data_IF_940535336964
#
_entry.id   IF_940535336964
#
_cell.length_a   1.000
_cell.length_b   1.000
_cell.length_c   1.000
_cell.angle_alpha   90.00
_cell.angle_beta   90.00
_cell.angle_gamma   90.00
#
_symmetry.space_group_name_H-M   'P 1'
#
loop_
_entity.id
_entity.type
_entity.pdbx_description
1 polymer ?
#
# COMPACT_ATOMS: atom_id res chain seq x y z
N UNK A 1 2.53 7.89 22.98
CA UNK A 1 3.61 6.51 22.15
C UNK A 1 4.79 7.95 21.83
N UNK A 2 6.02 7.41 21.44
CA UNK A 2 6.58 8.31 20.40
C UNK A 2 6.13 7.25 19.05
N UNK A 3 5.92 8.50 17.62
CA UNK A 3 5.65 8.08 16.73
C UNK A 3 6.25 8.30 15.69
N UNK A 4 7.30 7.71 14.53
CA UNK A 4 7.95 8.14 13.39
C UNK A 4 6.85 7.92 12.37
N UNK A 5 7.03 9.22 11.27
CA UNK A 5 6.46 8.53 9.68
C UNK A 5 7.71 8.00 8.69
N UNK A 6 7.90 7.42 8.11
CA UNK A 6 8.47 6.61 7.30
C UNK A 6 8.32 6.53 5.92
N UNK A 7 9.04 7.62 5.08
CA UNK A 7 8.24 7.72 3.51
C UNK A 7 9.53 7.59 2.74
N UNK A 8 9.18 6.47 1.85
CA UNK A 8 9.94 5.79 0.58
C UNK A 8 9.90 6.67 -0.64
N UNK A 9 10.86 7.27 -0.72
CA UNK A 9 10.60 8.41 -2.41
C UNK A 9 11.49 8.19 -3.05
N UNK A 10 10.92 8.44 -4.90
CA UNK A 10 11.60 8.25 -5.65
C UNK A 10 11.08 9.47 -6.63
N UNK A 11 12.00 10.08 -7.02
CA UNK A 11 11.60 11.70 -7.96
C UNK A 11 10.28 12.01 -7.23
N UNK A 12 10.51 12.44 -6.29
CA UNK A 12 9.31 13.57 -5.13
C UNK A 12 8.99 14.38 -5.99
N UNK A 13 7.76 15.00 -6.11
CA UNK A 13 7.06 16.10 -6.75
C UNK A 13 6.59 16.85 -5.93
N UNK A 14 5.54 17.98 -6.32
CA UNK A 14 4.58 18.62 -5.29
C UNK A 14 3.96 18.23 -4.74
N UNK A 15 3.37 16.65 -4.57
CA UNK A 15 2.41 15.75 -3.68
C UNK A 15 3.29 15.55 -2.50
N UNK A 16 4.62 15.37 -3.23
CA UNK A 16 5.52 15.22 -1.84
C UNK A 16 5.65 16.24 -0.64
N UNK A 17 6.02 17.68 -1.26
CA UNK A 17 5.95 18.71 -0.80
C UNK A 17 4.53 18.97 -0.02
N UNK A 18 3.15 18.76 -0.21
CA UNK A 18 1.90 18.87 0.15
C UNK A 18 1.93 17.95 1.67
N UNK A 19 2.18 16.42 1.38
CA UNK A 19 2.50 15.73 2.46
C UNK A 19 3.09 16.07 3.36
N UNK A 20 4.45 16.62 3.71
CA UNK A 20 5.80 17.05 4.27
C UNK A 20 4.74 18.32 4.99
N UNK A 21 4.34 19.65 4.40
CA UNK A 21 3.71 20.31 4.89
C UNK A 21 2.43 20.06 5.75
N UNK A 22 1.64 18.55 5.24
CA UNK A 22 0.48 18.06 6.13
C UNK A 22 1.15 17.29 7.39
N UNK A 23 1.94 16.81 7.47
CA UNK A 23 2.76 16.02 8.49
C UNK A 23 3.54 17.14 9.30
N UNK A 24 3.72 18.35 8.96
CA UNK A 24 4.30 19.45 9.85
C UNK A 24 3.02 20.25 10.88
N UNK A 25 1.62 20.19 10.39
CA UNK A 25 0.67 20.24 10.88
C UNK A 25 -0.20 19.18 11.72
N UNK A 26 0.14 18.27 12.01
CA UNK A 26 -0.29 17.23 12.83
C UNK A 26 -0.41 17.29 14.02
N UNK A 27 -2.03 17.09 14.97
CA UNK A 27 -2.08 17.71 16.03
C UNK A 27 -1.29 16.53 17.35
N UNK A 28 -1.59 15.69 16.90
CA UNK A 28 -0.24 14.34 18.07
C UNK A 28 1.08 14.15 17.48
N UNK A 29 1.91 14.41 18.02
CA UNK A 29 3.17 14.62 18.14
C UNK A 29 4.55 13.80 17.43
N UNK A 30 4.45 14.01 15.78
CA UNK A 30 5.15 13.20 15.43
C UNK A 30 6.58 13.43 16.05
N UNK A 31 7.58 12.07 16.05
CA UNK A 31 8.83 12.45 16.60
C UNK A 31 9.73 12.96 15.89
N UNK A 32 9.76 11.84 14.95
CA UNK A 32 10.52 12.13 13.37
C UNK A 32 9.74 11.62 12.04
N UNK A 33 10.08 12.30 11.42
CA UNK A 33 9.72 11.93 9.84
C UNK A 33 11.32 11.48 8.67
N UNK A 34 11.22 10.46 8.62
CA UNK A 34 12.62 9.53 7.99
C UNK A 34 11.85 9.62 6.63
N UNK A 35 13.04 10.11 5.51
CA UNK A 35 12.61 10.02 4.01
C UNK A 35 14.07 9.05 3.76
N UNK A 36 13.72 8.07 2.83
CA UNK A 36 14.36 7.40 2.80
C UNK A 36 14.16 7.31 0.97
N UNK A 37 15.19 8.36 0.00
CA UNK A 37 15.30 8.74 -0.94
C UNK A 37 16.36 7.90 -1.81
N UNK A 38 14.91 7.27 -2.68
CA UNK A 38 16.09 6.43 -4.47
C UNK A 38 16.55 7.75 -4.96
N UNK A 39 17.82 7.88 -5.08
CA UNK A 39 18.60 8.85 -5.39
C UNK A 39 18.63 9.23 -7.25
N UNK A 40 17.85 10.20 -7.31
CA UNK A 40 17.83 11.15 -8.48
C UNK A 40 18.10 12.22 -8.50
N UNK A 41 18.28 12.76 -9.87
CA UNK A 41 18.50 14.86 -9.98
C UNK A 41 17.26 15.20 -9.71
N UNK A 42 16.58 14.71 -9.02
CA UNK A 42 14.93 15.40 -8.38
C UNK A 42 14.59 15.12 -7.09
N UNK A 43 15.54 15.89 -6.38
CA UNK A 43 14.91 15.81 -4.65
C UNK A 43 14.71 17.08 -4.33
N UNK A 44 13.48 17.50 -3.61
CA UNK A 44 13.30 19.16 -3.00
C UNK A 44 14.32 19.53 -2.60
N UNK A 45 14.72 20.95 -2.62
CA UNK A 45 16.17 21.25 -1.92
C UNK A 45 15.58 21.75 -0.57
N UNK A 46 14.42 22.68 -0.21
CA UNK A 46 14.17 22.56 0.61
C UNK A 46 12.68 21.81 0.85
N UNK A 47 12.70 21.36 2.43
CA UNK A 47 11.69 21.03 3.16
C UNK A 47 11.12 21.84 3.79
N UNK A 48 9.31 21.66 4.58
CA UNK A 48 9.33 22.69 5.82
C UNK A 48 9.53 21.50 6.78
N UNK A 49 10.20 22.15 7.66
CA UNK A 49 11.00 21.69 9.00
C UNK A 49 10.36 22.33 9.82
N UNK A 50 9.12 22.90 10.31
CA UNK A 50 8.41 23.66 11.05
C UNK A 50 8.64 23.04 12.42
N UNK A 51 7.94 22.21 12.46
CA UNK A 51 7.38 21.67 14.16
C UNK A 51 8.54 20.00 14.23
N UNK A 52 8.74 19.40 13.04
CA UNK A 52 9.07 18.04 13.12
C UNK A 52 10.51 17.65 12.78
N UNK A 53 11.61 17.20 13.25
CA UNK A 53 12.74 16.93 12.42
C UNK A 53 12.65 16.03 11.33
N UNK A 54 13.57 15.77 10.16
CA UNK A 54 13.19 15.32 8.91
C UNK A 54 14.86 15.23 9.00
N UNK A 55 14.79 13.47 9.25
CA UNK A 55 15.78 12.73 8.62
C UNK A 55 15.80 12.41 7.08
N UNK A 56 16.97 13.02 6.35
CA UNK A 56 16.93 12.24 4.92
C UNK A 56 17.85 10.88 5.01
N UNK A 57 17.63 9.99 4.10
CA UNK A 57 19.02 9.13 4.04
C UNK A 57 18.68 8.78 2.12
N UNK A 58 19.78 8.91 1.55
CA UNK A 58 19.73 8.53 0.17
C UNK A 58 20.27 7.06 0.06
N UNK A 59 19.75 6.44 -0.58
CA UNK A 59 19.75 5.09 -1.67
C UNK A 59 20.23 5.45 -2.61
N UNK A 60 21.17 4.42 -3.55
CA UNK A 60 21.52 4.43 -4.60
C UNK A 60 19.99 2.86 -5.83
N UNK A 61 19.52 3.83 -6.84
CA UNK A 61 18.67 3.13 -7.20
C UNK A 61 18.54 1.45 -7.63
N UNK A 62 19.79 0.42 -7.23
CA UNK A 62 20.33 -0.78 -7.17
C UNK A 62 19.53 -1.09 -5.83
N UNK A 63 19.76 -0.62 -4.63
CA UNK A 63 19.89 -0.54 -3.35
C UNK A 63 17.95 -0.70 -2.82
N UNK A 64 17.37 0.20 -4.41
CA UNK A 64 15.74 0.43 -3.58
C UNK A 64 15.03 -1.33 -3.56
N UNK A 65 14.24 -2.17 -2.64
CA UNK A 65 13.22 -2.87 -2.95
C UNK A 65 12.09 -2.43 -1.28
N UNK A 66 11.03 -2.78 -2.27
CA UNK A 66 9.88 -2.32 -1.06
C UNK A 66 9.99 -2.42 -0.26
N UNK A 67 10.18 -4.14 0.31
CA UNK A 67 9.79 -4.21 1.77
C UNK A 67 11.53 -4.09 2.55
N UNK A 68 12.82 -4.06 1.94
CA UNK A 68 13.91 -3.83 2.47
C UNK A 68 13.96 -2.12 2.63
N UNK A 69 13.37 -1.50 1.97
CA UNK A 69 13.65 -0.11 2.18
C UNK A 69 12.79 0.71 3.25
N UNK A 70 11.57 0.01 3.36
CA UNK A 70 10.98 -0.24 4.68
C UNK A 70 11.33 -0.93 5.98
N UNK A 71 12.05 -2.02 6.12
CA UNK A 71 13.08 -2.51 7.24
C UNK A 71 13.76 -1.35 7.38
N UNK A 72 14.83 -1.03 6.49
CA UNK A 72 15.56 0.06 6.80
C UNK A 72 14.99 1.17 7.33
N UNK A 73 14.30 1.74 7.01
CA UNK A 73 13.45 3.01 7.98
C UNK A 73 13.00 2.25 9.23
N UNK A 74 12.63 1.26 9.43
CA UNK A 74 12.34 0.93 10.92
C UNK A 74 13.60 0.81 11.20
N UNK A 75 14.49 0.06 11.08
CA UNK A 75 15.96 0.28 11.75
C UNK A 75 16.50 1.31 12.38
N UNK A 76 15.94 2.90 11.65
CA UNK A 76 16.68 4.01 12.05
C UNK A 76 15.26 4.56 12.92
N UNK A 77 14.74 4.50 12.84
CA UNK A 77 13.72 4.41 13.95
C UNK A 77 13.58 4.08 15.92
N UNK A 78 13.56 4.93 16.70
CA UNK A 78 13.76 4.32 18.13
C UNK A 78 12.15 5.03 18.46
N UNK A 79 11.24 4.46 17.75
CA UNK A 79 9.71 4.98 18.07
C UNK A 79 9.06 3.41 18.24
N UNK A 80 8.29 4.05 18.88
CA UNK A 80 7.09 2.78 19.49
C UNK A 80 6.49 2.59 18.63
N UNK A 81 6.01 3.23 17.54
CA UNK A 81 5.17 2.84 16.42
C UNK A 81 5.57 3.62 15.08
N UNK A 82 5.85 2.96 14.04
CA UNK A 82 6.00 3.39 12.49
C UNK A 82 5.16 3.04 11.81
N UNK A 83 4.73 4.87 11.10
CA UNK A 83 3.80 4.95 9.91
C UNK A 83 4.54 5.27 8.80
N UNK A 84 4.17 3.97 7.90
CA UNK A 84 4.70 4.11 6.92
C UNK A 84 3.46 4.78 5.73
N UNK A 85 4.13 5.68 5.17
CA UNK A 85 3.05 6.90 3.93
C UNK A 85 3.86 6.64 2.74
N UNK A 86 3.59 6.71 1.66
CA UNK A 86 4.21 6.67 0.28
C UNK A 86 3.72 8.22 -0.10
N UNK A 87 4.83 8.80 -0.80
CA UNK A 87 5.03 10.39 -1.42
C UNK A 87 3.88 11.23 -1.05
N UNK A 88 2.72 10.70 -2.21
CA UNK A 88 2.15 11.04 -2.52
C UNK A 88 0.60 10.61 -1.73
N UNK A 89 0.86 10.18 -0.41
CA UNK A 89 -0.51 9.94 0.27
C UNK A 89 -0.78 11.26 1.10
N UNK A 90 -1.69 12.07 1.31
CA UNK A 90 -1.37 13.32 2.02
C UNK A 90 -2.93 12.90 2.93
N UNK A 91 -2.38 13.59 4.11
CA UNK A 91 -3.54 13.59 5.23
C UNK A 91 -4.83 14.67 4.73
N UNK A 92 -5.84 13.78 4.92
CA UNK A 92 -7.29 14.65 4.90
C UNK A 92 -7.28 16.05 6.19
N UNK A 93 -6.81 15.67 6.64
CA UNK A 93 -6.80 16.45 8.08
C UNK A 93 -5.58 16.28 9.08
N UNK A 94 -5.64 17.20 10.15
CA UNK A 94 -4.47 17.22 11.28
C UNK A 94 -4.23 16.02 12.30
N UNK A 95 -5.33 15.49 12.32
CA UNK A 95 -5.70 14.39 13.09
C UNK A 95 -4.96 12.67 12.68
N UNK A 96 -4.69 12.66 11.40
CA UNK A 96 -4.40 10.99 11.10
C UNK A 96 -3.28 10.81 12.06
N UNK A 97 -2.55 10.70 12.44
CA UNK A 97 -1.85 10.34 13.66
C UNK A 97 -1.87 9.99 14.87
N UNK A 98 -2.64 11.01 15.22
CA UNK A 98 -3.83 10.96 16.63
C UNK A 98 -4.68 9.85 16.74
N UNK A 99 -4.88 9.45 15.03
CA UNK A 99 -6.04 8.13 14.99
C UNK A 99 -5.59 7.25 15.33
N UNK A 100 -4.10 6.90 14.66
CA UNK A 100 -3.25 5.27 14.83
C UNK A 100 -2.54 5.69 16.04
N UNK A 101 -2.64 6.72 16.92
CA UNK A 101 -2.12 6.49 18.20
C UNK A 101 -2.93 6.39 19.32
N UNK A 102 -4.74 6.62 18.78
CA UNK A 102 -5.51 5.79 19.83
C UNK A 102 -5.62 4.25 19.40
N UNK A 103 -5.87 3.85 18.12
CA UNK A 103 -5.94 2.63 17.44
C UNK A 103 -4.93 1.53 18.45
N UNK A 104 -3.59 1.92 18.99
CA UNK A 104 -2.97 0.82 19.23
C UNK A 104 -3.02 1.29 21.10
N UNK A 105 -3.45 2.77 21.73
CA UNK A 105 -3.50 2.87 23.05
C UNK A 105 -4.77 2.16 23.84
N UNK A 106 -5.64 2.05 22.83
CA UNK A 106 -7.50 1.26 22.94
C UNK A 106 -7.28 -0.03 22.79
N UNK A 107 -6.14 -0.91 21.94
CA UNK A 107 -6.32 -2.22 21.44
C UNK A 107 -4.62 -2.72 21.75
N UNK A 108 -4.10 -3.14 22.65
CA UNK A 108 -2.31 -3.70 22.96
C UNK A 108 -2.17 -4.93 22.10
N UNK A 109 -3.04 -5.49 21.50
CA UNK A 109 -2.99 -6.47 21.01
C UNK A 109 -2.84 -6.79 19.39
N UNK A 110 -3.07 -5.23 19.23
CA UNK A 110 -3.53 -4.96 17.66
C UNK A 110 -1.58 -4.53 17.30
N UNK A 111 -1.05 -4.99 16.70
CA UNK A 111 -0.02 -5.06 15.94
C UNK A 111 -0.06 -4.29 14.79
N UNK A 112 -0.78 -4.01 13.67
CA UNK A 112 -0.89 -3.72 12.19
C UNK A 112 -1.89 -2.52 12.23
N UNK A 113 -2.10 -1.39 11.79
CA UNK A 113 -3.38 -0.41 11.10
C UNK A 113 -2.75 0.26 10.09
N UNK A 114 -4.39 -0.12 9.40
CA UNK A 114 -3.87 0.82 7.77
C UNK A 114 -4.85 2.00 7.72
N UNK A 115 -4.75 2.72 7.54
CA UNK A 115 -6.00 3.52 6.84
C UNK A 115 -6.85 3.45 5.61
N UNK A 116 -7.92 5.12 4.98
CA UNK A 116 -8.36 5.29 4.67
C UNK A 116 -8.33 5.94 2.88
N UNK A 117 -8.21 5.30 1.94
CA UNK A 117 -7.65 5.94 0.84
C UNK A 117 -8.53 6.56 0.25
N UNK A 118 -8.59 7.61 0.00
CA UNK A 118 -9.44 8.58 -0.72
C UNK A 118 -9.06 9.13 -1.73
N UNK A 119 -10.20 8.91 -3.08
CA UNK A 119 -10.21 9.69 -4.24
C UNK A 119 -9.96 10.84 -4.68
N UNK A 120 -8.64 11.39 -5.13
CA UNK A 120 -8.68 12.70 -5.55
C UNK A 120 -9.62 13.45 -6.37
N UNK A 121 -9.34 15.04 -6.32
CA UNK A 121 -10.52 15.43 -6.87
C UNK A 121 -10.87 15.22 -8.88
N UNK A 122 -9.64 14.93 -9.37
CA UNK A 122 -9.12 14.76 -10.46
C UNK A 122 -9.68 13.11 -11.05
N UNK A 123 -9.91 12.52 -9.77
CA UNK A 123 -9.92 11.12 -10.01
C UNK A 123 -10.91 10.30 -10.86
N UNK A 124 -10.79 9.85 -12.47
CA UNK A 124 -11.77 9.24 -12.69
C UNK A 124 -13.32 8.55 -11.86
N UNK A 125 -13.90 8.29 -12.70
CA UNK A 125 -15.50 7.17 -12.08
C UNK A 125 -14.81 6.04 -11.67
N UNK A 126 -14.31 5.41 -12.22
CA UNK A 126 -14.46 4.24 -11.86
C UNK A 126 -12.93 3.97 -10.58
N UNK A 127 -12.19 4.63 -11.07
CA UNK A 127 -11.37 4.66 -9.95
C UNK A 127 -11.96 5.46 -8.70
N UNK A 128 -12.50 6.46 -8.73
CA UNK A 128 -13.40 6.83 -7.38
C UNK A 128 -13.92 5.93 -6.71
N UNK A 129 -14.76 4.69 -8.19
CA UNK A 129 -15.62 3.71 -6.63
C UNK A 129 -14.98 2.80 -6.59
N UNK A 130 -13.85 2.30 -6.94
CA UNK A 130 -12.78 1.76 -6.60
C UNK A 130 -12.44 1.97 -5.22
N UNK A 131 -11.69 3.02 -5.27
CA UNK A 131 -11.55 3.69 -3.66
C UNK A 131 -13.01 3.19 -2.81
N UNK A 132 -13.88 3.69 -3.28
CA UNK A 132 -15.10 3.40 -1.94
C UNK A 132 -15.35 2.09 -1.84
N UNK A 133 -14.82 1.33 -2.88
CA UNK A 133 -15.03 -0.10 -2.93
C UNK A 133 -13.93 -0.95 -1.32
N UNK A 134 -12.34 -0.36 -2.06
CA UNK A 134 -11.92 -1.02 -1.11
C UNK A 134 -11.64 -0.39 -0.10
N UNK A 135 -12.07 0.55 0.26
CA UNK A 135 -11.84 1.32 1.76
C UNK A 135 -13.15 2.04 2.25
N UNK A 136 -14.21 0.94 3.17
CA UNK A 136 -15.19 1.37 3.09
C UNK A 136 -15.33 2.27 4.26
N UNK A 137 -16.67 3.15 4.62
CA UNK A 137 -16.77 4.07 5.88
C UNK A 137 -16.86 3.50 6.97
N UNK A 138 -16.65 2.71 7.52
CA UNK A 138 -16.26 1.90 8.93
C UNK A 138 -15.12 0.72 8.72
N UNK A 139 -14.70 1.32 10.03
CA UNK A 139 -12.95 0.59 10.69
C UNK A 139 -14.06 -0.77 11.15
N UNK A 140 -13.02 -2.04 10.88
CA UNK A 140 -12.90 -3.52 11.19
C UNK A 140 -11.60 -3.61 12.10
N UNK A 141 -11.72 -4.52 12.44
CA UNK A 141 -10.31 -5.31 13.00
C UNK A 141 -10.92 -6.75 12.52
N UNK A 142 -9.74 -7.01 11.84
CA UNK A 142 -9.46 -8.21 10.87
C UNK A 142 -8.33 -9.52 11.45
N UNK A 143 -9.45 -10.78 12.04
CA UNK A 143 -8.77 -12.15 12.18
C UNK A 143 -8.67 -13.39 11.30
N UNK A 144 -8.20 -14.42 11.77
CA UNK A 144 -7.96 -15.37 10.87
C UNK A 144 -9.39 -16.04 10.67
N UNK A 145 -10.51 -15.98 11.65
CA UNK A 145 -12.05 -16.02 11.51
C UNK A 145 -12.35 -15.49 10.72
N UNK A 146 -12.05 -14.68 10.08
CA UNK A 146 -12.78 -13.49 9.16
C UNK A 146 -12.25 -14.54 7.76
N UNK A 147 -11.53 -15.43 7.40
CA UNK A 147 -11.51 -15.58 6.40
C UNK A 147 -12.15 -16.33 5.20
N UNK A 148 -13.28 -17.19 6.31
CA UNK A 148 -15.02 -17.21 5.28
C UNK A 148 -15.10 -16.14 5.06
N UNK A 149 -15.16 -15.38 5.46
CA UNK A 149 -16.29 -14.06 4.83
C UNK A 149 -15.68 -13.52 4.27
N UNK A 150 -14.32 -12.91 4.17
CA UNK A 150 -13.17 -11.45 3.72
C UNK A 150 -12.47 -12.15 2.37
N UNK A 151 -12.49 -13.49 2.20
CA UNK A 151 -11.78 -14.20 1.56
C UNK A 151 -9.88 -13.78 1.81
N UNK A 152 -9.47 -13.28 0.67
CA UNK A 152 -8.13 -12.39 0.33
C UNK A 152 -8.11 -11.25 1.23
N UNK A 153 -9.79 -10.54 1.21
CA UNK A 153 -9.46 -9.00 2.40
C UNK A 153 -9.02 -9.48 3.87
N UNK A 154 -9.08 -10.56 4.36
CA UNK A 154 -8.36 -10.73 5.62
C UNK A 154 -7.20 -10.04 6.18
N UNK A 155 -6.10 -10.53 4.32
CA UNK A 155 -4.79 -10.43 4.84
C UNK A 155 -4.56 -8.70 4.46
N UNK A 156 -5.19 -7.90 3.42
CA UNK A 156 -5.23 -6.73 2.74
C UNK A 156 -4.49 -5.66 3.97
N UNK A 157 -3.99 -4.89 3.72
CA UNK A 157 -2.97 -3.75 4.49
C UNK A 157 -2.76 -3.08 3.19
N UNK A 158 -2.27 -1.68 3.47
CA UNK A 158 -1.52 -0.99 2.38
C UNK A 158 -0.30 0.21 2.95
N UNK A 159 0.68 0.16 2.80
CA UNK A 159 1.35 1.19 3.45
C UNK A 159 1.41 2.27 2.39
N UNK A 160 0.45 2.45 1.57
CA UNK A 160 0.00 3.86 1.22
C UNK A 160 0.08 4.70 2.44
N UNK A 161 -0.77 4.02 3.64
CA UNK A 161 -0.41 4.66 5.07
C UNK A 161 -1.05 3.59 5.93
N UNK A 162 -0.13 3.25 6.53
CA UNK A 162 -0.35 1.74 7.64
C UNK A 162 0.87 2.54 8.54
N UNK A 163 0.29 1.72 9.80
CA UNK A 163 0.84 2.17 11.11
C UNK A 163 1.40 0.58 11.87
N UNK A 164 2.33 0.27 12.64
CA UNK A 164 3.00 -0.47 12.56
C UNK A 164 3.53 -0.52 13.93
N UNK A 165 3.48 -1.35 15.11
CA UNK A 165 4.06 -1.52 16.24
C UNK A 165 5.65 -1.77 15.78
N UNK A 166 6.71 -1.32 16.38
CA UNK A 166 8.18 -0.92 15.37
C UNK A 166 8.49 -2.68 16.07
N UNK A 167 8.84 -2.29 17.08
CA UNK A 167 9.21 -3.80 18.16
C UNK A 167 8.22 -4.91 17.48
N UNK A 168 7.05 -5.25 17.20
CA UNK A 168 6.44 -6.30 16.80
C UNK A 168 6.84 -6.39 15.17
N UNK A 169 6.87 -5.60 14.56
CA UNK A 169 7.28 -5.36 13.35
C UNK A 169 8.58 -6.47 13.26
N UNK A 170 10.11 -5.84 13.64
CA UNK A 170 11.19 -6.05 13.80
C UNK A 170 11.26 -7.54 14.62
N UNK A 171 10.56 -7.60 15.19
CA UNK A 171 10.96 -9.09 16.22
C UNK A 171 10.10 -10.65 15.42
N UNK A 172 9.19 -9.91 14.52
CA UNK A 172 8.71 -10.72 13.11
C UNK A 172 9.25 -11.35 12.36
N UNK A 173 10.50 -10.38 11.89
CA UNK A 173 11.41 -10.37 10.30
C UNK A 173 11.44 -8.99 9.77
N UNK A 174 10.14 -8.40 9.88
CA UNK A 174 10.02 -7.27 8.90
C UNK A 174 9.24 -7.95 8.11
N UNK A 175 9.48 -7.10 7.40
CA UNK A 175 8.36 -7.37 5.51
C UNK A 175 9.66 -8.12 4.45
N UNK A 176 9.37 -8.84 3.98
CA UNK A 176 9.76 -9.98 3.04
C UNK A 176 10.97 -8.66 2.02
N UNK A 177 12.04 -9.26 2.09
CA UNK A 177 13.10 -8.71 1.03
C UNK A 177 14.03 -10.16 0.92
N UNK A 178 14.38 -9.92 -0.87
CA UNK A 178 14.12 -9.05 -1.64
C UNK A 178 12.38 -9.19 -1.76
N UNK A 179 11.26 -8.33 -2.13
CA UNK A 179 10.20 -8.33 -2.96
C UNK A 179 9.73 -7.78 -4.06
N UNK A 180 8.79 -8.14 -5.28
CA UNK A 180 8.66 -7.80 -6.22
C UNK A 180 7.68 -6.59 -5.93
N UNK A 181 6.10 -7.06 -5.08
CA UNK A 181 5.74 -6.22 -4.70
C UNK A 181 4.56 -6.93 -3.47
N UNK A 182 4.18 -6.29 -2.31
CA UNK A 182 2.90 -6.37 -1.90
C UNK A 182 3.43 -7.13 -0.75
N UNK A 183 4.45 -6.51 -0.19
CA UNK A 183 5.53 -6.57 1.19
C UNK A 183 4.40 -6.41 2.43
N UNK A 184 3.84 -5.39 2.02
CA UNK A 184 2.34 -4.94 3.14
C UNK A 184 1.27 -6.52 3.79
N UNK A 185 1.04 -6.75 2.53
CA UNK A 185 -0.24 -7.77 2.52
C UNK A 185 0.54 -9.17 2.77
N UNK A 186 1.31 -9.14 2.05
CA UNK A 186 2.72 -10.77 2.49
C UNK A 186 2.68 -10.52 4.28
N UNK A 187 2.95 -9.50 5.14
CA UNK A 187 3.45 -9.75 6.37
C UNK A 187 1.89 -9.40 7.08
N UNK A 188 1.13 -8.64 6.73
CA UNK A 188 0.05 -8.68 7.24
C UNK A 188 -0.75 -10.26 7.34
N UNK A 189 -0.46 -10.86 6.23
CA UNK A 189 -1.43 -12.37 5.76
C UNK A 189 -0.82 -13.43 7.20
N UNK A 190 0.96 -13.27 6.98
CA UNK A 190 1.97 -14.09 7.89
C UNK A 190 1.05 -13.89 9.24
N UNK A 191 1.01 -12.60 9.31
CA UNK A 191 0.79 -12.34 10.69
C UNK A 191 -0.94 -12.59 11.22
N UNK A 192 -1.87 -13.12 10.78
CA UNK A 192 -2.99 -13.39 10.61
C UNK A 192 -3.05 -14.66 10.72
N UNK A 193 -2.52 -15.50 10.11
CA UNK A 193 -1.96 -16.93 10.06
C UNK A 193 -1.55 -17.25 11.59
N UNK A 194 -0.93 -16.49 12.33
CA UNK A 194 -0.07 -16.57 13.20
C UNK A 194 -0.73 -16.25 14.58
N UNK A 195 -2.26 -15.73 14.25
CA UNK A 195 -2.85 -15.42 15.11
C UNK A 195 -3.23 -14.01 15.49
N UNK A 196 -2.62 -13.31 15.11
CA UNK A 196 -2.95 -11.56 15.26
C UNK A 196 -4.13 -10.96 14.42
N UNK A 197 -4.08 -9.50 15.08
CA UNK A 197 -4.93 -8.57 14.26
C UNK A 197 -4.35 -7.75 13.38
N UNK A 198 -5.38 -7.63 12.70
CA UNK A 198 -5.09 -6.42 11.37
C UNK A 198 -6.03 -5.29 12.08
N UNK A 199 -5.94 -4.03 12.03
CA UNK A 199 -6.93 -2.85 11.81
C UNK A 199 -6.96 -2.09 10.30
N UNK A 200 -8.27 -2.08 10.52
CA UNK A 200 -8.55 -0.87 9.52
C UNK A 200 -9.31 0.10 10.02
N UNK A 201 -8.37 1.48 9.83
CA UNK A 201 -8.87 2.80 10.81
C UNK A 201 -10.03 3.27 9.68
N UNK A 202 -11.22 3.57 9.28
CA UNK A 202 -11.75 4.32 8.26
C UNK A 202 -11.30 5.66 8.91
N UNK A 203 -11.50 6.08 9.73
CA UNK A 203 -10.93 7.68 10.62
C UNK A 203 -9.46 8.34 10.25
N UNK A 204 -8.87 7.19 9.77
CA UNK A 204 -7.24 7.52 9.56
C UNK A 204 -7.10 7.70 8.39
N UNK A 205 -7.48 9.48 7.82
CA UNK A 205 -8.19 9.61 5.87
C UNK A 205 -6.96 9.95 5.30
N UNK A 206 -5.97 9.65 4.07
CA UNK A 206 -5.31 10.04 3.22
C UNK A 206 -6.08 10.32 2.06
N UNK A 207 -6.03 11.21 1.30
CA UNK A 207 -6.56 11.56 -0.46
C UNK A 207 -5.19 10.92 -1.19
N UNK A 208 -5.58 9.91 -1.59
CA UNK A 208 -4.38 8.93 -2.62
C UNK A 208 -4.96 8.28 -3.72
N UNK A 209 -5.07 8.72 -5.28
CA UNK A 209 -5.58 7.56 -6.25
C UNK A 209 -4.84 7.44 -7.21
N UNK A 210 -4.64 6.48 -8.38
CA UNK A 210 -4.06 7.03 -9.80
C UNK A 210 -4.91 6.40 -10.47
N UNK A 211 -4.71 7.22 -11.56
CA UNK A 211 -5.68 7.27 -13.13
C UNK A 211 -4.63 5.98 -13.84
N UNK A 212 -4.48 4.74 -13.91
CA UNK A 212 -4.00 3.58 -14.56
C UNK A 212 -4.45 3.26 -15.83
N UNK A 213 -3.52 3.95 -16.35
CA UNK A 213 -4.20 3.28 -17.84
C UNK A 213 -4.01 1.42 -17.86
N UNK A 214 -4.92 0.92 -18.73
CA UNK A 214 -5.14 -0.77 -19.42
C UNK A 214 -3.77 -1.22 -18.93
N UNK A 215 -2.61 -0.59 -19.92
CA UNK A 215 -1.49 -1.15 -19.81
C UNK A 215 -0.17 -1.41 -17.94
N UNK A 216 -0.68 -0.13 -17.62
CA UNK A 216 -0.32 -0.48 -16.17
C UNK A 216 -1.03 -0.74 -15.11
N UNK A 217 -2.28 -1.15 -15.14
CA UNK A 217 -2.70 -2.31 -14.76
C UNK A 217 -2.30 -4.10 -15.17
N UNK A 218 -2.11 -3.85 -16.47
CA UNK A 218 -1.73 -5.44 -16.72
C UNK A 218 -0.16 -5.49 -16.27
N UNK A 219 0.71 -4.86 -15.85
CA UNK A 219 1.92 -4.99 -15.38
C UNK A 219 1.97 -5.06 -13.83
N UNK A 220 0.84 -4.36 -13.25
CA UNK A 220 0.91 -4.52 -11.44
C UNK A 220 0.38 -5.65 -11.40
N UNK A 221 -0.82 -6.31 -11.89
CA UNK A 221 -1.35 -7.58 -12.13
C UNK A 221 -0.40 -8.98 -12.35
N UNK A 222 0.70 -8.10 -13.06
CA UNK A 222 1.51 -9.36 -13.54
C UNK A 222 2.39 -9.54 -12.18
N UNK A 223 2.96 -8.12 -12.08
CA UNK A 223 4.01 -8.23 -10.68
C UNK A 223 3.12 -8.65 -9.31
N UNK A 224 1.98 -8.36 -8.94
CA UNK A 224 0.98 -9.31 -7.89
C UNK A 224 0.75 -10.55 -7.72
N UNK A 225 0.37 -11.18 -9.13
CA UNK A 225 0.32 -12.67 -9.36
C UNK A 225 1.86 -13.13 -9.11
N UNK A 226 2.99 -12.98 -9.52
CA UNK A 226 4.15 -13.33 -9.01
C UNK A 226 4.43 -13.21 -7.57
N UNK A 227 4.31 -12.22 -7.09
CA UNK A 227 4.19 -12.38 -5.55
C UNK A 227 3.53 -12.82 -4.87
N UNK A 228 1.96 -13.21 -5.43
CA UNK A 228 1.02 -13.99 -4.70
C UNK A 228 1.80 -15.72 -4.81
N UNK A 229 2.01 -15.78 -6.05
CA UNK A 229 2.91 -17.14 -6.35
C UNK A 229 4.07 -17.46 -5.41
N UNK A 230 4.97 -16.63 -5.12
CA UNK A 230 6.05 -17.27 -4.65
C UNK A 230 5.58 -16.89 -2.93
N UNK A 231 4.75 -16.62 -2.59
CA UNK A 231 4.11 -16.93 -1.12
C UNK A 231 3.03 -17.98 -1.20
N UNK A 232 2.86 -19.17 -1.81
CA UNK A 232 2.32 -19.72 -1.10
C UNK A 232 1.81 -20.13 0.13
N UNK A 233 2.38 -19.87 1.11
CA UNK A 233 2.04 -20.14 2.66
C UNK A 233 0.61 -18.77 2.95
N UNK A 234 0.78 -17.62 2.27
CA UNK A 234 -0.17 -16.80 2.66
C UNK A 234 -1.04 -16.71 1.55
N UNK A 235 -1.00 -17.07 0.62
CA UNK A 235 -2.05 -16.69 -0.83
C UNK A 235 -2.59 -18.33 -0.90
N UNK A 236 -2.28 -19.64 -0.35
CA UNK A 236 -2.59 -20.67 -1.41
C UNK A 236 -4.15 -20.74 -0.57
N UNK A 237 -5.02 -21.04 -1.24
CA UNK A 237 -5.82 -21.78 -0.92
C UNK A 237 -7.27 -20.34 -0.69
N UNK A 238 -6.76 -19.10 -0.73
CA UNK A 238 -7.26 -18.15 -1.11
C UNK A 238 -7.25 -17.40 -2.13
N UNK A 239 -8.02 -17.64 -3.13
CA UNK A 239 -8.35 -16.66 -4.33
C UNK A 239 -8.68 -15.34 -3.65
N UNK A 240 -7.77 -14.47 -5.01
CA UNK A 240 -7.98 -13.11 -5.08
C UNK A 240 -9.13 -13.36 -6.46
N UNK A 241 -10.07 -13.63 -7.37
CA UNK A 241 -10.16 -13.57 -8.36
C UNK A 241 -11.96 -13.56 -8.18
N UNK A 242 -12.13 -14.35 -7.27
CA UNK A 242 -13.55 -13.82 -6.48
C UNK A 242 -13.80 -12.30 -6.31
N UNK A 243 -13.01 -11.74 -6.14
CA UNK A 243 -12.75 -10.40 -5.32
C UNK A 243 -13.18 -9.07 -6.45
N UNK A 244 -12.46 -9.52 -7.03
CA UNK A 244 -12.22 -9.02 -8.81
C UNK A 244 -13.40 -9.14 -9.37
N UNK A 245 -14.37 -9.77 -9.45
CA UNK A 245 -15.32 -10.31 -9.82
C UNK A 245 -16.57 -9.27 -9.17
N UNK A 246 -16.32 -9.75 -8.35
CA UNK A 246 -17.61 -9.03 -7.12
C UNK A 246 -17.43 -7.55 -7.44
N UNK A 247 -15.69 -7.16 -7.45
CA UNK A 247 -15.67 -5.57 -7.68
C UNK A 247 -15.75 -5.16 -9.16
N UNK A 248 -15.65 -5.78 -10.22
CA UNK A 248 -16.29 -5.30 -11.16
C UNK A 248 -17.77 -5.36 -11.82
N UNK A 249 -18.82 -6.22 -11.14
CA UNK A 249 -20.07 -6.29 -11.12
C UNK A 249 -20.33 -4.90 -10.16
N UNK A 250 -20.23 -4.61 -9.28
CA UNK A 250 -20.61 -3.55 -8.42
C UNK A 250 -20.41 -2.67 -9.33
N UNK A 251 -18.95 -2.46 -9.78
CA UNK A 251 -18.99 -0.99 -10.32
C UNK A 251 -19.66 -1.17 -12.00
N UNK A 252 -19.84 -2.02 -12.32
CA UNK A 252 -21.13 -1.54 -13.81
C UNK A 252 -22.23 -1.83 -13.19
N UNK A 253 -22.90 -1.72 -12.23
CA UNK A 253 -23.82 -1.44 -11.53
C UNK A 253 -23.91 -0.06 -11.01
N UNK A 254 -22.65 0.70 -10.53
CA UNK A 254 -23.10 1.81 -10.19
C UNK A 254 -22.37 2.69 -11.23
N UNK A 255 -21.70 2.49 -12.47
CA UNK A 255 -21.73 3.29 -13.45
C UNK A 255 -22.95 3.18 -14.16
N UNK A 256 -24.11 2.10 -14.31
CA UNK A 256 -25.30 2.50 -14.68
C UNK A 256 -26.36 2.89 -14.32
N UNK A 257 -26.21 3.03 -12.84
CA UNK A 257 -27.06 3.89 -12.08
C UNK A 257 -27.04 5.26 -11.93
N UNK A 258 -25.26 5.55 -11.91
CA UNK A 258 -25.14 7.27 -12.54
C UNK A 258 -24.81 8.00 -13.65
N UNK A 259 -25.64 7.28 -15.06
CA UNK A 259 -25.61 7.53 -15.83
C UNK A 259 -24.35 7.91 -17.12
N UNK A 260 -23.76 6.56 -16.52
CA UNK A 260 -22.21 6.79 -17.39
C UNK A 260 -21.78 5.44 -17.79
N UNK A 261 -22.96 4.47 -18.57
CA UNK A 261 -22.94 3.21 -19.92
C UNK A 261 -22.07 3.27 -20.59
N UNK A 262 -21.25 4.35 -21.00
CA UNK A 262 -20.28 4.21 -21.76
C UNK A 262 -18.99 3.66 -20.99
N UNK A 263 -18.36 4.42 -19.98
CA UNK A 263 -17.35 3.99 -18.93
C UNK A 263 -17.54 2.04 -18.64
N UNK A 264 -18.34 1.73 -18.84
CA UNK A 264 -18.80 0.27 -18.81
C UNK A 264 -17.61 -0.71 -19.84
N UNK A 265 -17.31 0.13 -20.76
CA UNK A 265 -16.58 -0.12 -21.86
C UNK A 265 -15.01 -0.33 -21.66
N UNK A 266 -14.93 1.24 -20.88
CA UNK A 266 -13.31 1.68 -20.16
C UNK A 266 -12.83 0.23 -19.03
N UNK A 267 -14.09 0.10 -18.23
CA UNK A 267 -13.95 -1.06 -17.29
C UNK A 267 -13.79 -2.31 -17.58
N UNK A 268 -14.09 -2.90 -18.72
CA UNK A 268 -14.48 -4.03 -19.15
C UNK A 268 -12.85 -4.18 -19.99
N UNK A 269 -12.52 -3.39 -20.42
CA UNK A 269 -11.04 -3.51 -21.18
C UNK A 269 -9.76 -3.19 -19.64
N UNK A 270 -10.06 -2.34 -18.92
CA UNK A 270 -9.03 -2.52 -17.79
C UNK A 270 -9.33 -3.86 -16.97
N UNK A 271 -10.34 -4.50 -17.29
CA UNK A 271 -10.50 -5.58 -16.40
C UNK A 271 -9.66 -6.92 -17.13
N UNK A 272 -10.21 -7.19 -18.38
CA UNK A 272 -8.97 -7.57 -19.15
C UNK A 272 -7.71 -7.26 -19.10
N UNK A 273 -7.47 -6.21 -19.09
CA UNK A 273 -5.77 -5.97 -18.94
C UNK A 273 -5.21 -6.44 -17.09
N UNK A 274 -5.74 -6.41 -16.73
CA UNK A 274 -5.69 -6.78 -15.09
C UNK A 274 -6.07 -8.48 -15.22
N UNK A 275 -6.64 -8.69 -15.46
CA UNK A 275 -7.00 -10.22 -15.49
C UNK A 275 -5.73 -11.15 -16.78
N UNK A 276 -5.95 -10.75 -17.64
CA UNK A 276 -4.28 -11.38 -18.61
C UNK A 276 -3.06 -10.83 -17.96
N UNK A 277 -3.19 -9.62 -17.19
CA UNK A 277 -1.45 -10.15 -16.54
C UNK A 277 -1.48 -10.79 -15.42
N UNK A 278 -2.58 -10.57 -14.49
CA UNK A 278 -3.04 -11.55 -13.20
C UNK A 278 -2.22 -13.16 -13.65
N UNK A 279 -3.13 -14.15 -14.89
CA UNK A 279 -3.17 -14.95 -15.41
C UNK A 279 -1.95 -15.11 -15.60
N UNK A 280 -1.15 -14.33 -16.16
CA UNK A 280 0.04 -14.69 -16.84
C UNK A 280 1.68 -14.54 -15.58
N UNK A 281 1.01 -13.83 -14.81
CA UNK A 281 2.02 -13.33 -13.63
C UNK A 281 2.17 -14.56 -12.76
N UNK A 282 0.52 -15.43 -12.62
CA UNK A 282 0.34 -16.89 -11.55
C UNK A 282 0.68 -18.04 -12.61
N UNK A 283 1.78 -17.67 -13.43
CA UNK A 283 2.40 -18.98 -14.40
C UNK A 283 3.82 -17.98 -14.93
N UNK A 284 4.17 -17.46 -14.39
CA UNK A 284 5.62 -17.09 -14.50
C UNK A 284 6.83 -18.01 -14.89
N UNK A 285 6.66 -18.83 -14.40
CA UNK A 285 8.03 -19.99 -14.06
C UNK A 285 7.82 -20.60 -15.00
N UNK A 286 6.88 -20.54 -16.07
CA UNK A 286 6.64 -20.99 -17.42
C UNK A 286 7.12 -20.10 -18.61
N UNK A 287 7.34 -18.92 -18.13
CA UNK A 287 7.84 -18.22 -19.11
C UNK A 287 9.02 -17.78 -19.19
N UNK A 288 9.64 -17.42 -20.97
CA UNK A 288 10.39 -16.76 -20.67
C UNK A 288 10.82 -15.60 -20.63
N UNK A 289 12.43 -15.61 -19.48
CA UNK A 289 12.81 -14.45 -19.48
C UNK A 289 12.55 -12.81 -19.78
N UNK A 290 12.75 -12.97 -21.18
CA UNK A 290 12.53 -12.02 -22.22
C UNK A 290 10.98 -11.56 -21.90
N UNK A 291 9.89 -12.31 -21.99
CA UNK A 291 8.78 -11.95 -21.77
C UNK A 291 7.58 -11.96 -20.60
N UNK A 292 8.57 -12.08 -19.13
CA UNK A 292 8.76 -12.00 -17.71
C UNK A 292 8.99 -10.05 -17.89
N UNK A 293 10.06 -10.17 -18.69
CA UNK A 293 10.74 -8.48 -18.19
C UNK A 293 9.81 -7.54 -19.60
N UNK A 294 9.22 -8.25 -20.68
CA UNK A 294 8.46 -7.27 -20.80
C UNK A 294 6.51 -7.63 -19.77
N UNK A 295 6.09 -7.93 -19.51
CA UNK A 295 5.27 -8.41 -18.48
C UNK A 295 5.00 -7.47 -17.22
N UNK A 296 6.75 -7.25 -16.31
CA UNK A 296 6.90 -6.70 -15.04
C UNK A 296 6.84 -4.86 -15.42
N UNK A 297 6.64 -4.84 -14.25
CA UNK A 297 7.01 -2.75 -14.34
C UNK A 297 8.47 -3.15 -13.16
N UNK A 298 8.93 -4.21 -12.60
CA UNK A 298 9.97 -4.23 -11.29
C UNK A 298 10.53 -4.75 -12.59
N UNK A 299 11.25 -4.44 -13.17
CA UNK A 299 12.66 -5.12 -14.05
C UNK A 299 13.81 -5.27 -13.59
N UNK A 300 14.43 -4.78 -12.54
CA UNK A 300 15.29 -4.63 -11.59
C UNK A 300 15.06 -6.27 -10.82
N UNK A 301 14.00 -6.09 -9.92
CA UNK A 301 13.75 -7.43 -9.36
C UNK A 301 14.80 -8.79 -9.66
N UNK A 302 14.00 -8.84 -11.34
CA UNK A 302 14.35 -9.82 -12.08
C UNK A 302 15.98 -9.60 -12.58
N UNK A 303 16.36 -8.77 -12.18
CA UNK A 303 17.67 -9.03 -13.12
C UNK A 303 19.09 -9.29 -11.90
N UNK A 304 18.17 -9.68 -10.23
CA UNK A 304 19.13 -9.88 -8.88
C UNK A 304 18.74 -10.76 -8.17
N UNK A 305 17.60 -11.76 -9.04
CA UNK A 305 16.85 -12.81 -8.79
C UNK A 305 17.52 -14.17 -9.81
#
# INVERSE_FOLDING_TARGET
MKIDVIIPTYKPGKEFEKLIVRLQKQEYPIHKIIIINTRTDIFPEELDRSNYEIEITHIEPDQFDHGGTRNMGAGMSDADIVVYMTQDAIPVDEKLIGTFAKIFEENPDIGIAYGRQLPREECNIIERYTRRFNYPEKSLIKTKEDLPRLGIKTFFCSDVCAAYRRNYLLSAGGFEDPTIFNEDMIFAGKRIYAGDKVAYVAEAKVIHSHNYTGSQQFHRNFDLAVSQTQHPEVFEGVPSEGEGIRMVKATVKYLLRNGYPWKVFTLVYQSGCKYIGYFLGKRYEKLPMWLILKCTSSKKYWKNS
#
